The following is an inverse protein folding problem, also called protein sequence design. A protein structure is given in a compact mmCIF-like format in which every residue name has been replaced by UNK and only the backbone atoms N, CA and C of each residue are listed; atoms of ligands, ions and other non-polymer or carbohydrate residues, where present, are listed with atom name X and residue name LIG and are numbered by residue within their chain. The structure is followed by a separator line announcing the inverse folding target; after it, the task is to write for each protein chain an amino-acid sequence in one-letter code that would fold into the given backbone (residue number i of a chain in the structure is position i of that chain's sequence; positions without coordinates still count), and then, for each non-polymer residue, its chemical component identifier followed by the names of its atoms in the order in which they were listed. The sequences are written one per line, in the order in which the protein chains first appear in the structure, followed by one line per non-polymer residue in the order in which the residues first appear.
data_IF_888616960112
#
_entry.id   IF_888616960112
#
_cell.length_a   1.000
_cell.length_b   1.000
_cell.length_c   1.000
_cell.angle_alpha   90.00
_cell.angle_beta   90.00
_cell.angle_gamma   90.00
#
_symmetry.space_group_name_H-M   'P 1'
#
loop_
_entity.id
_entity.type
_entity.pdbx_description
1 polymer ?
#
# COMPACT_ATOMS: atom_id res chain seq x y z
N UNK A 1 41.03 10.75 -62.25
CA UNK A 1 39.69 10.05 -61.08
C UNK A 1 40.57 9.35 -60.16
N UNK A 2 40.07 9.82 -58.77
CA UNK A 2 40.28 9.13 -57.51
C UNK A 2 40.84 9.98 -56.43
N UNK A 3 39.69 10.93 -55.39
CA UNK A 3 40.02 11.55 -54.45
C UNK A 3 40.42 10.40 -53.36
N UNK A 4 41.57 10.24 -52.36
CA UNK A 4 42.16 9.43 -51.16
C UNK A 4 40.88 10.27 -50.40
N UNK A 5 39.97 9.33 -49.58
CA UNK A 5 39.05 9.83 -48.70
C UNK A 5 39.68 10.54 -47.60
N UNK A 6 39.54 11.37 -47.06
CA UNK A 6 39.13 12.00 -45.93
C UNK A 6 38.38 11.39 -44.58
N UNK A 7 38.62 11.80 -43.29
CA UNK A 7 37.65 11.43 -42.51
C UNK A 7 37.86 10.00 -41.96
N UNK A 8 38.45 9.76 -40.94
CA UNK A 8 38.34 8.70 -39.61
C UNK A 8 37.73 9.32 -38.87
N UNK A 9 35.84 8.86 -38.23
CA UNK A 9 35.10 9.92 -37.44
C UNK A 9 35.27 9.34 -36.36
N UNK A 10 35.73 10.19 -35.16
CA UNK A 10 35.63 10.08 -34.16
C UNK A 10 34.13 9.29 -33.28
N UNK A 11 33.93 8.71 -32.30
CA UNK A 11 33.33 8.58 -31.63
C UNK A 11 31.98 7.94 -31.34
N UNK A 12 31.98 6.24 -31.41
CA UNK A 12 30.72 5.27 -30.54
C UNK A 12 31.10 5.65 -29.43
N UNK A 13 30.06 6.63 -28.66
CA UNK A 13 29.14 6.68 -27.31
C UNK A 13 28.19 6.25 -27.53
N UNK A 14 28.41 4.27 -26.89
CA UNK A 14 27.24 4.07 -26.61
C UNK A 14 26.76 4.30 -25.35
N UNK A 15 25.93 5.21 -24.91
CA UNK A 15 25.02 5.81 -24.24
C UNK A 15 23.99 3.81 -24.50
N UNK A 16 23.56 3.37 -23.28
CA UNK A 16 22.37 3.02 -22.83
C UNK A 16 22.74 2.57 -20.91
N UNK A 17 23.22 3.48 -20.14
CA UNK A 17 22.85 2.65 -18.88
C UNK A 17 21.97 2.74 -18.46
N UNK A 18 20.47 1.67 -19.34
CA UNK A 18 19.40 1.55 -18.61
C UNK A 18 19.15 1.04 -17.28
N UNK A 19 19.45 2.32 -16.52
CA UNK A 19 19.38 2.15 -15.00
C UNK A 19 17.45 2.10 -14.71
N UNK A 20 17.29 0.78 -15.21
CA UNK A 20 15.62 0.66 -14.62
C UNK A 20 16.22 1.26 -12.79
N UNK A 21 15.28 2.63 -12.50
CA UNK A 21 15.24 3.02 -11.77
C UNK A 21 14.16 2.12 -10.96
N UNK A 22 14.35 0.93 -10.14
CA UNK A 22 13.52 0.47 -9.32
C UNK A 22 13.14 1.04 -8.24
N UNK A 23 12.46 2.38 -8.54
CA UNK A 23 11.59 3.01 -7.62
C UNK A 23 11.40 2.01 -6.90
N UNK A 24 11.73 1.05 -5.56
CA UNK A 24 11.32 1.16 -4.05
C UNK A 24 11.55 2.43 -3.33
N UNK A 25 11.01 3.10 -3.81
CA UNK A 25 10.65 4.50 -2.85
C UNK A 25 9.97 3.81 -1.89
N UNK A 26 11.24 4.32 -0.87
CA UNK A 26 10.41 4.16 0.69
C UNK A 26 9.53 4.87 0.80
N UNK A 27 8.49 3.84 0.51
CA UNK A 27 7.02 3.83 1.25
C UNK A 27 7.49 3.17 2.18
N UNK A 28 7.17 3.83 3.12
CA UNK A 28 6.78 3.23 4.89
C UNK A 28 6.29 2.16 4.88
N UNK A 29 6.56 1.07 4.81
CA UNK A 29 6.28 -0.50 4.76
C UNK A 29 5.20 -0.58 5.87
N UNK A 30 3.45 -0.11 4.92
CA UNK A 30 2.46 -0.12 5.96
C UNK A 30 2.27 -1.49 7.22
N UNK A 31 2.67 -0.77 8.39
CA UNK A 31 2.56 -1.89 9.61
C UNK A 31 1.21 -2.24 10.05
N UNK A 32 0.96 -3.18 9.31
CA UNK A 32 -0.19 -3.52 10.09
C UNK A 32 -0.45 -4.33 11.36
N UNK A 33 0.33 -4.04 11.94
CA UNK A 33 0.40 -4.20 13.39
C UNK A 33 -0.02 -3.20 14.16
N UNK A 34 0.59 -2.17 14.04
CA UNK A 34 0.51 -0.79 14.27
C UNK A 34 -0.80 -0.17 14.49
N UNK A 35 -1.35 -0.12 12.76
CA UNK A 35 -2.81 0.02 12.73
C UNK A 35 -3.77 -0.86 13.70
N UNK A 36 -3.83 -2.07 13.57
CA UNK A 36 -4.81 -2.85 14.56
C UNK A 36 -4.18 -2.13 16.19
N UNK A 37 -3.16 -2.22 16.66
CA UNK A 37 -3.15 -2.07 17.76
C UNK A 37 -3.94 -0.18 18.22
N UNK A 38 -3.64 0.84 17.23
CA UNK A 38 -4.45 1.56 17.18
C UNK A 38 -6.05 1.36 17.15
N UNK A 39 -6.15 0.40 16.57
CA UNK A 39 -7.91 0.30 16.79
C UNK A 39 -8.01 -0.74 18.26
N UNK A 40 -7.09 -1.25 18.31
CA UNK A 40 -7.51 -1.90 19.94
C UNK A 40 -7.69 -0.73 20.70
N UNK A 41 -6.84 0.33 20.66
CA UNK A 41 -6.82 1.45 21.70
C UNK A 41 -8.26 2.34 21.54
N UNK A 42 -8.81 2.38 20.70
CA UNK A 42 -10.34 3.09 20.23
C UNK A 42 -11.24 1.88 20.32
N UNK A 43 -11.20 0.58 21.31
CA UNK A 43 -12.24 -0.21 21.51
C UNK A 43 -12.55 -1.41 20.60
N UNK A 44 -11.81 -1.01 19.93
CA UNK A 44 -11.85 -2.44 19.29
C UNK A 44 -11.37 -3.89 20.17
N UNK A 45 -12.59 -4.51 19.74
CA UNK A 45 -12.12 -6.11 19.97
C UNK A 45 -12.09 -7.54 18.94
N UNK A 46 -11.08 -7.87 19.55
CA UNK A 46 -10.43 -8.77 18.22
C UNK A 46 -10.03 -10.27 18.81
N UNK A 47 -10.72 -11.20 18.30
CA UNK A 47 -10.53 -12.39 18.49
C UNK A 47 -9.27 -13.07 18.96
N UNK A 48 -9.03 -14.18 19.90
CA UNK A 48 -7.47 -14.24 20.19
C UNK A 48 -7.03 -15.17 18.91
N UNK A 49 -7.50 -15.41 17.68
CA UNK A 49 -7.62 -16.18 16.90
C UNK A 49 -7.11 -14.69 15.53
N UNK A 50 -7.60 -13.88 15.48
CA UNK A 50 -7.32 -12.86 14.77
C UNK A 50 -6.06 -12.51 14.62
N UNK A 51 -5.57 -12.38 13.50
CA UNK A 51 -4.37 -12.57 12.75
C UNK A 51 -4.54 -11.12 11.69
N UNK A 52 -3.59 -10.26 12.15
CA UNK A 52 -3.61 -8.79 11.61
C UNK A 52 -2.71 -8.81 9.62
N UNK A 53 -1.84 -10.08 9.88
CA UNK A 53 -0.67 -10.00 8.31
C UNK A 53 -1.86 -10.90 7.72
N UNK A 54 -2.73 -12.01 8.36
CA UNK A 54 -3.10 -12.81 7.25
C UNK A 54 -4.77 -12.06 7.11
N UNK A 55 -5.22 -11.24 7.31
CA UNK A 55 -6.50 -10.35 7.11
C UNK A 55 -5.64 -9.74 5.89
N UNK A 56 -4.48 -8.98 6.16
CA UNK A 56 -4.34 -8.30 4.97
C UNK A 56 -3.95 -9.24 3.94
N UNK A 57 -2.78 -10.28 3.95
CA UNK A 57 -3.53 -11.17 2.87
C UNK A 57 -4.49 -11.72 2.59
N UNK A 58 -5.58 -12.02 2.99
CA UNK A 58 -6.98 -12.50 2.31
C UNK A 58 -7.40 -11.18 1.65
N UNK A 59 -7.63 -10.22 1.94
CA UNK A 59 -8.01 -9.24 1.32
C UNK A 59 -7.27 -9.06 -0.23
N UNK A 60 -5.93 -8.90 -0.17
CA UNK A 60 -5.01 -9.44 -1.75
C UNK A 60 -5.32 -10.76 -2.55
N UNK A 61 -5.51 -12.14 -1.52
CA UNK A 61 -6.24 -12.64 -2.56
C UNK A 61 -7.69 -12.34 -2.68
N UNK A 62 -8.41 -11.56 -2.42
CA UNK A 62 -9.83 -11.40 -2.69
C UNK A 62 -9.52 -10.68 -4.00
N UNK A 63 -8.28 -10.22 -4.58
CA UNK A 63 -8.07 -9.23 -5.31
C UNK A 63 -7.78 -7.57 -4.54
N UNK A 64 -7.73 -7.23 -3.51
CA UNK A 64 -7.72 -6.21 -2.85
C UNK A 64 -6.03 -5.97 -3.35
N UNK A 65 -5.86 -4.48 -3.53
CA UNK A 65 -4.25 -4.00 -3.85
C UNK A 65 -4.74 -2.51 -4.17
N UNK A 66 -3.09 -2.13 -4.03
CA UNK A 66 -2.86 -0.75 -4.50
C UNK A 66 -3.42 -0.34 -5.57
N UNK A 67 -3.86 -0.93 -6.55
CA UNK A 67 -4.26 -0.61 -7.75
C UNK A 67 -6.31 -0.77 -8.05
N UNK A 68 -6.48 -2.17 -6.74
CA UNK A 68 -7.68 -2.23 -7.00
C UNK A 68 -8.33 -2.13 -5.19
N UNK A 69 -8.42 -0.76 -4.69
CA UNK A 69 -9.29 -0.78 -3.56
C UNK A 69 -9.99 -1.57 -3.21
N UNK A 70 -9.75 -1.47 -1.95
CA UNK A 70 -11.35 -1.96 -0.90
C UNK A 70 -11.55 -0.59 -0.40
N UNK A 71 -13.39 -0.51 -0.26
CA UNK A 71 -13.88 0.67 0.51
C UNK A 71 -13.50 0.87 1.83
N UNK A 72 -13.31 1.93 2.73
CA UNK A 72 -13.05 1.48 3.86
C UNK A 72 -14.35 0.92 5.05
N UNK A 73 -15.70 1.00 4.04
CA UNK A 73 -17.02 0.39 4.66
C UNK A 73 -16.97 -1.28 4.88
N UNK A 74 -16.76 -1.49 3.14
CA UNK A 74 -16.52 -2.89 2.94
C UNK A 74 -14.91 -3.88 3.87
N UNK A 75 -14.24 -2.83 4.25
CA UNK A 75 -12.67 -3.08 4.85
C UNK A 75 -13.24 -3.65 6.39
N UNK A 76 -14.43 -2.66 6.87
CA UNK A 76 -14.59 -2.82 8.20
C UNK A 76 -15.45 -4.14 8.56
N UNK A 77 -16.51 -4.37 7.24
CA UNK A 77 -17.64 -5.22 7.42
C UNK A 77 -16.57 -7.16 7.36
N UNK A 78 -15.45 -6.55 6.70
CA UNK A 78 -14.60 -7.50 6.55
C UNK A 78 -14.20 -8.66 7.81
N UNK A 79 -13.76 -7.18 8.73
CA UNK A 79 -13.40 -7.18 10.34
C UNK A 79 -14.60 -7.76 10.47
N UNK A 80 -15.60 -6.92 10.68
CA UNK A 80 -16.91 -7.99 11.52
C UNK A 80 -17.11 -9.14 11.44
N UNK A 81 -16.82 -9.63 9.80
CA UNK A 81 -17.19 -11.17 9.43
C UNK A 81 -16.21 -12.14 10.69
N UNK A 82 -15.16 -11.44 11.00
CA UNK A 82 -13.77 -12.55 11.51
C UNK A 82 -14.02 -12.32 13.63
N UNK A 83 -15.21 -11.60 13.16
CA UNK A 83 -15.43 -11.63 14.68
C UNK A 83 -15.01 -10.13 15.53
N UNK A 84 -14.24 -9.42 14.56
CA UNK A 84 -13.88 -7.81 15.28
C UNK A 84 -15.14 -7.20 15.22
N UNK A 85 -15.19 -6.70 16.40
CA UNK A 85 -15.98 -5.62 16.63
C UNK A 85 -16.02 -4.60 17.12
N UNK A 86 -16.51 -3.52 16.98
CA UNK A 86 -15.95 -1.74 17.81
C UNK A 86 -17.37 -1.25 18.66
N UNK A 87 -16.66 -0.13 18.89
CA UNK A 87 -18.27 0.86 19.23
C UNK A 87 -18.98 1.52 18.26
N UNK A 88 -20.23 1.31 18.68
CA UNK A 88 -21.43 1.85 17.77
C UNK A 88 -21.09 3.08 17.07
N UNK A 89 -20.44 4.06 18.08
CA UNK A 89 -19.90 5.51 17.73
C UNK A 89 -18.60 5.63 17.28
N UNK A 90 -18.09 4.50 16.73
CA UNK A 90 -16.77 4.51 15.99
C UNK A 90 -16.72 5.15 14.74
N UNK A 91 -15.85 6.34 14.28
CA UNK A 91 -15.78 6.99 13.42
C UNK A 91 -15.09 6.36 12.36
N UNK A 92 -15.24 5.20 11.44
CA UNK A 92 -14.30 4.78 10.48
C UNK A 92 -13.45 5.15 9.22
N UNK A 93 -14.47 6.68 8.85
CA UNK A 93 -13.75 7.27 8.25
C UNK A 93 -12.96 7.89 8.89
N UNK A 94 -13.27 9.32 10.21
CA UNK A 94 -11.97 9.22 10.65
C UNK A 94 -10.83 8.96 11.23
N UNK A 95 -10.96 7.33 11.67
CA UNK A 95 -9.91 6.85 11.95
C UNK A 95 -9.28 6.57 10.62
N UNK A 96 -9.47 6.18 9.56
CA UNK A 96 -8.75 6.63 8.55
C UNK A 96 -7.82 7.53 7.88
N UNK A 97 -8.48 8.51 7.98
CA UNK A 97 -8.15 10.04 8.01
C UNK A 97 -7.11 10.15 8.81
N UNK A 98 -6.94 9.72 10.38
CA UNK A 98 -5.62 10.11 11.08
C UNK A 98 -4.76 9.11 10.64
N UNK A 99 -4.84 8.04 10.26
CA UNK A 99 -4.12 6.25 9.91
C UNK A 99 -3.15 7.63 8.61
N UNK A 100 -4.01 7.81 8.05
CA UNK A 100 -3.14 8.27 6.68
C UNK A 100 -2.20 9.82 7.63
N UNK A 101 -2.65 10.59 8.29
CA UNK A 101 -2.22 11.29 8.73
C UNK A 101 -0.60 11.29 9.59
N UNK A 102 -0.61 10.26 9.70
CA UNK A 102 0.37 9.16 10.57
C UNK A 102 1.23 8.21 10.10
N UNK A 103 0.82 8.31 8.46
CA UNK A 103 1.44 7.18 7.33
C UNK A 103 1.15 5.79 8.28
N UNK A 104 -0.01 5.13 8.76
CA UNK A 104 -0.22 4.02 9.22
C UNK A 104 -1.43 3.29 8.66
N UNK A 105 -2.20 4.30 7.63
CA UNK A 105 -3.49 3.83 7.20
C UNK A 105 -2.39 3.20 5.64
N UNK A 106 -3.29 1.72 5.39
CA UNK A 106 -3.54 0.86 4.66
C UNK A 106 -3.82 1.50 2.99
N UNK A 107 -2.78 1.42 1.81
CA UNK A 107 -3.18 1.90 0.56
C UNK A 107 -3.97 1.10 0.11
N UNK A 108 -4.26 -0.12 0.19
CA UNK A 108 -5.25 -1.05 -0.48
C UNK A 108 -6.60 -0.47 0.08
N UNK A 109 -6.61 0.41 0.83
CA UNK A 109 -8.27 0.60 1.28
C UNK A 109 -8.48 2.21 0.43
N UNK A 110 -9.91 2.14 0.00
CA UNK A 110 -10.19 3.54 -0.88
C UNK A 110 -10.72 4.07 0.72
N UNK A 111 -10.70 5.41 0.67
CA UNK A 111 -11.45 6.34 1.58
C UNK A 111 -12.49 7.33 1.11
N UNK A 112 -14.21 6.93 1.04
CA UNK A 112 -14.72 8.36 1.06
C UNK A 112 -13.98 9.68 0.96
N UNK A 113 -14.03 10.01 -0.13
CA UNK A 113 -13.94 11.95 0.12
C UNK A 113 -14.78 12.69 0.51
#
# INVERSE_FOLDING_TARGET
MGQTKFLKFAAVAATSLFVMMSAAAAQAQFDSKKFFDELRTRGYSMPASFDSKQFFEDLRTKGYSDTKKIDAKTFFDELRTRGVSGPATFDEKKFFDEMRNLGAAPTMVDMPK
#
